data_IF_207902963426
#
_entry.id   IF_207902963426
#
_cell.length_a   1.000
_cell.length_b   1.000
_cell.length_c   1.000
_cell.angle_alpha   90.00
_cell.angle_beta   90.00
_cell.angle_gamma   90.00
#
_symmetry.space_group_name_H-M   'P 1'
#
loop_
_entity.id
_entity.type
_entity.pdbx_description
1 polymer ?
#
# COMPACT_ATOMS: atom_id res chain seq x y z
N UNK A 1 -4.96 -12.77 -34.45
CA UNK A 1 -5.12 -12.28 -33.01
C UNK A 1 -4.56 -10.87 -32.92
N UNK A 2 -5.28 -9.88 -33.77
CA UNK A 2 -4.58 -8.36 -34.00
C UNK A 2 -5.01 -7.31 -32.99
N UNK A 3 -5.77 -8.12 -32.23
CA UNK A 3 -7.42 -6.79 -31.45
C UNK A 3 -6.87 -6.88 -30.16
N UNK A 4 -6.38 -6.26 -29.48
CA UNK A 4 -5.64 -6.15 -27.75
C UNK A 4 -7.66 -6.04 -26.96
N UNK A 5 -8.07 -7.25 -26.51
CA UNK A 5 -8.93 -7.93 -25.34
C UNK A 5 -8.70 -8.13 -24.21
N UNK A 6 -9.36 -8.42 -22.74
CA UNK A 6 -9.01 -9.30 -21.98
C UNK A 6 -8.41 -10.43 -22.32
N UNK A 7 -9.09 -11.16 -23.19
CA UNK A 7 -8.48 -12.20 -23.60
C UNK A 7 -7.50 -12.65 -24.45
N UNK A 8 -6.79 -11.93 -24.91
CA UNK A 8 -5.43 -11.40 -25.90
C UNK A 8 -4.56 -10.61 -25.10
N UNK A 9 -4.41 -10.08 -24.24
CA UNK A 9 -3.59 -9.04 -23.14
C UNK A 9 -2.57 -9.88 -22.60
N UNK A 10 -1.46 -9.98 -22.39
CA UNK A 10 -0.58 -10.38 -22.24
C UNK A 10 -0.05 -10.25 -20.46
N UNK A 11 -0.41 -8.73 -20.32
CA UNK A 11 -0.66 -8.76 -18.66
C UNK A 11 -2.05 -9.02 -17.62
N UNK A 12 -1.72 -9.83 -16.67
CA UNK A 12 -2.84 -10.48 -16.34
C UNK A 12 -3.82 -9.34 -15.52
N UNK A 13 -3.52 -7.99 -15.40
CA UNK A 13 -3.74 -6.68 -15.12
C UNK A 13 -4.49 -6.01 -16.25
N UNK A 14 -4.57 -6.29 -17.62
CA UNK A 14 -5.16 -5.70 -18.39
C UNK A 14 -6.38 -7.12 -19.09
N UNK A 15 -6.30 -8.29 -18.62
CA UNK A 15 -6.73 -9.68 -18.65
C UNK A 15 -7.88 -10.09 -17.61
N UNK A 16 -7.41 -11.19 -17.06
CA UNK A 16 -7.77 -11.50 -15.79
C UNK A 16 -8.73 -11.01 -15.02
N UNK A 17 -7.90 -9.39 -14.36
CA UNK A 17 -7.97 -8.86 -13.10
C UNK A 17 -8.74 -7.39 -14.12
N UNK A 18 -8.70 -7.44 -14.93
CA UNK A 18 -8.78 -6.22 -15.54
C UNK A 18 -9.93 -4.99 -14.56
N UNK A 19 -11.52 -6.14 -14.37
CA UNK A 19 -12.79 -5.29 -14.30
C UNK A 19 -12.12 -4.65 -12.46
N UNK A 20 -10.90 -5.54 -12.25
CA UNK A 20 -10.55 -5.09 -10.54
C UNK A 20 -9.77 -3.77 -10.28
N UNK A 21 -9.66 -3.00 -11.60
CA UNK A 21 -8.39 -2.56 -11.76
C UNK A 21 -9.15 -0.98 -12.23
N UNK A 22 -10.73 -0.84 -12.64
CA UNK A 22 -10.72 0.68 -13.03
C UNK A 22 -10.70 1.90 -12.69
N UNK A 23 -10.50 1.76 -11.62
CA UNK A 23 -9.76 2.84 -10.76
C UNK A 23 -8.59 3.65 -10.99
N UNK A 24 -7.74 2.52 -11.54
CA UNK A 24 -6.52 2.61 -12.05
C UNK A 24 -5.99 3.17 -13.43
N UNK A 25 -7.23 3.06 -13.79
CA UNK A 25 -6.99 2.91 -15.66
C UNK A 25 -6.95 4.53 -15.69
N UNK A 26 -7.20 5.55 -15.40
CA UNK A 26 -7.44 6.65 -15.67
C UNK A 26 -6.05 7.31 -15.70
N UNK A 27 -5.62 6.66 -13.98
CA UNK A 27 -4.50 7.33 -13.48
C UNK A 27 -3.07 6.84 -14.21
N UNK A 28 -3.16 5.75 -14.43
CA UNK A 28 -1.61 5.16 -14.20
C UNK A 28 -1.32 4.45 -15.67
N UNK A 29 -2.40 4.77 -16.76
CA UNK A 29 -2.42 4.22 -18.29
C UNK A 29 -1.64 5.44 -19.10
N UNK A 30 -1.49 5.38 -20.56
CA UNK A 30 -1.06 6.02 -21.22
C UNK A 30 -1.81 7.53 -21.13
N UNK A 31 -3.25 6.63 -21.40
CA UNK A 31 -3.87 8.12 -21.42
C UNK A 31 -4.00 9.15 -20.02
N UNK A 32 -3.54 8.60 -18.68
CA UNK A 32 -3.76 8.97 -17.47
C UNK A 32 -2.70 10.13 -17.71
N UNK A 33 -1.35 9.79 -18.03
CA UNK A 33 0.17 10.72 -18.14
C UNK A 33 -0.37 11.41 -19.37
N UNK A 34 -0.86 11.26 -20.75
CA UNK A 34 -1.27 12.66 -21.52
C UNK A 34 -2.53 13.48 -21.11
N UNK A 35 -2.91 12.93 -20.18
CA UNK A 35 -3.87 14.18 -19.22
C UNK A 35 -3.69 15.12 -18.68
N UNK A 36 -2.61 14.76 -17.53
CA UNK A 36 -1.72 15.24 -16.71
C UNK A 36 -0.82 16.15 -17.15
N UNK A 37 -0.08 15.54 -18.39
CA UNK A 37 0.63 16.20 -19.52
C UNK A 37 -0.16 17.71 -19.72
N UNK A 38 -1.33 17.76 -20.43
CA UNK A 38 -1.98 18.76 -21.03
C UNK A 38 -2.59 19.49 -19.58
N UNK A 39 -2.88 18.70 -18.41
CA UNK A 39 -3.37 19.94 -16.82
C UNK A 39 -2.10 20.70 -16.37
N UNK A 40 -0.78 20.24 -16.93
CA UNK A 40 0.43 20.55 -16.06
C UNK A 40 0.96 21.80 -16.85
N UNK A 41 1.04 21.82 -18.70
CA UNK A 41 1.17 22.71 -19.52
C UNK A 41 -0.48 23.85 -19.62
N UNK A 42 -1.30 23.54 -19.15
CA UNK A 42 -2.66 24.51 -18.86
C UNK A 42 -2.16 25.31 -17.65
N UNK A 43 -1.79 24.49 -16.44
CA UNK A 43 -1.75 25.37 -14.93
C UNK A 43 -0.45 26.44 -15.40
N UNK A 44 0.67 25.83 -16.12
CA UNK A 44 1.95 26.71 -16.10
C UNK A 44 1.56 28.01 -17.22
N UNK A 45 0.85 27.95 -18.34
CA UNK A 45 0.73 28.79 -19.24
C UNK A 45 -0.56 30.07 -18.50
N UNK A 46 -1.82 29.14 -17.86
CA UNK A 46 -2.19 30.38 -16.90
C UNK A 46 -1.44 31.06 -15.59
N UNK A 47 -0.58 30.57 -15.16
CA UNK A 47 0.61 30.91 -14.44
C UNK A 47 1.70 32.21 -15.23
N UNK A 48 1.61 31.55 -15.99
CA UNK A 48 2.49 32.99 -16.65
C UNK A 48 2.08 34.31 -17.40
N UNK A 49 0.65 33.76 -17.91
CA UNK A 49 -0.63 35.09 -17.99
C UNK A 49 -0.60 35.87 -16.34
N UNK A 50 -0.50 35.10 -15.22
CA UNK A 50 -0.22 36.20 -13.86
C UNK A 50 0.97 36.43 -13.79
N UNK A 51 2.33 36.82 -14.63
CA UNK A 51 3.36 36.84 -13.86
C UNK A 51 3.93 38.62 -14.19
N UNK A 52 2.60 39.30 -14.67
CA UNK A 52 2.86 40.48 -14.99
C UNK A 52 3.71 40.77 -16.23
N UNK A 53 3.85 39.86 -17.10
CA UNK A 53 4.59 40.01 -18.55
C UNK A 53 3.42 41.27 -19.10
N UNK A 54 4.40 41.74 -19.65
CA UNK A 54 3.71 43.15 -21.08
C UNK A 54 3.65 42.02 -21.89
N UNK A 55 4.13 41.08 -22.42
CA UNK A 55 3.79 40.62 -23.46
C UNK A 55 3.15 39.49 -23.09
N UNK A 56 2.61 38.66 -22.06
CA UNK A 56 1.20 37.81 -21.89
C UNK A 56 0.44 38.59 -20.71
N UNK A 57 0.00 39.70 -20.84
CA UNK A 57 -1.07 40.12 -19.59
C UNK A 57 -1.90 39.19 -19.07
N UNK A 58 -2.59 39.01 -18.11
CA UNK A 58 -3.39 38.19 -17.32
C UNK A 58 -5.09 37.93 -18.54
N UNK A 59 -4.97 36.19 -18.54
CA UNK A 59 -6.24 35.64 -19.49
C UNK A 59 -7.42 36.21 -19.04
N UNK A 60 -8.88 36.66 -19.44
CA UNK A 60 -9.48 37.30 -19.12
C UNK A 60 -10.25 35.67 -18.51
N UNK A 61 -11.56 35.55 -17.75
CA UNK A 61 -11.68 34.82 -16.84
C UNK A 61 -12.67 33.61 -17.88
N UNK A 62 -13.23 34.44 -19.24
CA UNK A 62 -13.83 33.37 -20.04
C UNK A 62 -12.89 32.22 -20.13
N UNK A 63 -11.36 32.87 -20.92
CA UNK A 63 -10.52 31.72 -21.51
C UNK A 63 -9.80 30.77 -20.38
N UNK A 64 -9.85 31.56 -18.73
CA UNK A 64 -9.51 30.22 -17.95
C UNK A 64 -10.23 29.31 -17.62
N UNK A 65 -11.61 29.80 -17.64
CA UNK A 65 -12.91 28.87 -17.45
C UNK A 65 -12.44 27.46 -18.84
N UNK A 66 -12.42 28.07 -19.66
CA UNK A 66 -12.36 26.98 -20.96
C UNK A 66 -10.69 25.91 -20.92
N UNK A 67 -9.72 26.91 -20.58
CA UNK A 67 -8.63 26.35 -20.26
C UNK A 67 -8.84 25.26 -19.30
N UNK A 68 -9.58 25.52 -18.23
CA UNK A 68 -9.63 24.74 -16.95
C UNK A 68 -10.87 23.18 -17.61
N UNK A 69 -11.12 23.82 -18.15
CA UNK A 69 -12.52 22.82 -18.65
C UNK A 69 -11.85 21.59 -19.80
N UNK A 70 -11.00 22.71 -20.87
CA UNK A 70 -10.25 21.62 -21.58
C UNK A 70 -9.61 20.31 -20.65
N UNK A 71 -8.90 20.52 -19.59
CA UNK A 71 -7.87 19.69 -18.64
C UNK A 71 -8.80 18.87 -18.22
N UNK A 72 -10.19 19.43 -17.61
CA UNK A 72 -10.92 18.17 -16.69
C UNK A 72 -11.71 17.53 -18.04
N UNK A 73 -12.22 18.22 -19.06
CA UNK A 73 -12.77 17.16 -20.18
C UNK A 73 -12.25 16.15 -20.99
N UNK A 74 -10.61 16.39 -21.16
CA UNK A 74 -9.90 15.67 -21.54
C UNK A 74 -10.05 13.87 -22.19
N UNK A 75 -10.55 13.47 -23.14
CA UNK A 75 -11.17 12.55 -23.66
C UNK A 75 -9.74 11.50 -24.23
N UNK A 76 -9.99 10.10 -24.15
CA UNK A 76 -9.28 9.17 -24.97
C UNK A 76 -9.17 9.45 -26.33
N UNK A 77 -10.26 10.04 -27.21
CA UNK A 77 -10.33 10.63 -28.49
C UNK A 77 -9.28 12.05 -28.42
N UNK A 78 -8.92 12.39 -27.84
CA UNK A 78 -8.38 14.31 -27.95
C UNK A 78 -6.74 13.18 -27.45
N UNK A 79 -6.62 12.31 -26.45
CA UNK A 79 -4.95 11.37 -26.56
C UNK A 79 -4.87 10.71 -27.11
N UNK A 80 -5.55 10.26 -28.26
CA UNK A 80 -5.15 9.55 -29.90
C UNK A 80 -4.92 10.56 -30.80
N UNK A 81 -5.72 12.03 -30.76
CA UNK A 81 -5.01 13.09 -31.59
C UNK A 81 -3.62 12.90 -30.89
N UNK A 82 -3.29 13.22 -30.09
CA UNK A 82 -1.90 13.54 -29.68
C UNK A 82 -1.20 12.86 -30.06
N UNK A 83 -1.56 11.09 -29.90
CA UNK A 83 -0.72 10.19 -30.49
C UNK A 83 -0.25 10.56 -31.86
N UNK A 84 -1.29 10.94 -32.68
CA UNK A 84 -1.31 11.10 -34.18
C UNK A 84 0.17 11.92 -34.39
N UNK A 85 0.29 12.93 -33.63
CA UNK A 85 0.94 14.05 -33.73
C UNK A 85 2.48 13.16 -33.66
N UNK A 86 2.60 12.37 -32.27
CA UNK A 86 3.76 11.26 -31.69
C UNK A 86 4.62 11.11 -32.71
N UNK A 87 3.05 10.11 -33.69
CA UNK A 87 3.74 9.32 -34.70
C UNK A 87 4.75 9.98 -35.70
N UNK A 88 4.53 10.96 -35.74
CA UNK A 88 5.57 12.19 -36.80
C UNK A 88 6.52 12.96 -36.36
N UNK A 89 6.45 13.35 -34.67
CA UNK A 89 7.69 13.97 -34.00
C UNK A 89 8.41 12.97 -33.62
N UNK A 90 7.86 11.56 -33.46
CA UNK A 90 8.53 10.80 -32.39
C UNK A 90 9.32 11.51 -31.29
N UNK A 91 8.12 12.34 -30.89
CA UNK A 91 8.49 13.18 -29.07
C UNK A 91 6.88 13.10 -28.31
N UNK A 92 6.63 12.43 -27.45
CA UNK A 92 5.27 12.74 -26.74
C UNK A 92 5.21 14.04 -26.00
N UNK A 93 5.94 14.48 -25.13
CA UNK A 93 5.93 15.99 -24.86
C UNK A 93 5.57 16.88 -25.89
N UNK A 94 6.52 17.39 -27.29
CA UNK A 94 6.06 17.70 -28.03
C UNK A 94 5.14 17.69 -28.24
N UNK A 95 4.53 16.30 -28.42
CA UNK A 95 3.03 16.53 -29.55
C UNK A 95 1.31 16.87 -28.71
N UNK A 96 1.93 16.78 -26.88
CA UNK A 96 1.27 17.73 -26.59
C UNK A 96 1.17 19.47 -26.87
N UNK A 97 2.11 19.83 -26.89
CA UNK A 97 2.55 21.11 -26.83
C UNK A 97 1.86 21.63 -28.55
N UNK A 98 1.55 20.67 -29.21
CA UNK A 98 1.41 20.52 -30.98
C UNK A 98 -0.01 20.96 -30.66
N UNK A 99 -0.84 19.80 -30.18
CA UNK A 99 -2.37 19.68 -29.96
C UNK A 99 -3.12 20.80 -28.99
N UNK A 100 -2.30 21.47 -28.35
CA UNK A 100 -2.03 22.81 -27.49
C UNK A 100 -2.41 23.94 -28.35
N UNK A 101 -1.63 24.05 -29.10
CA UNK A 101 -1.23 25.17 -29.86
C UNK A 101 -2.76 24.86 -31.40
N UNK A 102 -2.88 24.13 -32.00
CA UNK A 102 -3.99 23.90 -32.21
C UNK A 102 -5.38 24.07 -31.69
N UNK A 103 -5.16 24.08 -30.54
CA UNK A 103 -6.63 24.57 -29.45
C UNK A 103 -6.76 25.70 -29.68
N UNK A 104 -5.38 26.16 -28.89
CA UNK A 104 -5.37 27.65 -28.74
C UNK A 104 -5.70 28.71 -29.62
N UNK A 105 -4.94 28.51 -31.13
CA UNK A 105 -4.89 29.28 -32.37
C UNK A 105 -6.43 29.05 -32.68
N UNK A 106 -7.20 28.07 -32.38
CA UNK A 106 -8.69 28.42 -32.71
C UNK A 106 -9.57 29.33 -31.69
N UNK A 107 -9.00 29.89 -30.46
CA UNK A 107 -9.72 31.02 -29.89
C UNK A 107 -8.36 32.34 -30.25
N UNK A 108 -9.30 33.47 -30.84
CA UNK A 108 -8.79 34.90 -31.60
C UNK A 108 -7.84 35.22 -29.86
N UNK A 109 -8.47 34.90 -28.35
CA UNK A 109 -7.68 35.75 -27.55
C UNK A 109 -6.96 35.19 -26.87
N UNK A 110 -6.47 33.70 -27.36
CA UNK A 110 -5.01 33.06 -26.93
C UNK A 110 -4.21 32.73 -28.25
N UNK A 111 -4.67 33.11 -29.13
CA UNK A 111 -4.02 32.78 -30.55
C UNK A 111 -2.33 33.85 -30.79
N UNK A 112 -2.88 35.22 -30.06
CA UNK A 112 -1.50 35.80 -29.69
C UNK A 112 -0.20 35.23 -28.89
N UNK A 113 -0.63 34.20 -27.82
CA UNK A 113 0.37 33.88 -26.96
C UNK A 113 0.77 32.46 -27.11
N UNK A 114 0.90 31.78 -28.18
CA UNK A 114 1.40 30.28 -28.66
C UNK A 114 2.21 30.01 -28.25
N UNK A 115 3.26 30.77 -28.25
CA UNK A 115 4.58 31.23 -27.89
C UNK A 115 5.43 30.78 -26.27
N UNK A 116 4.08 30.80 -25.38
CA UNK A 116 4.16 30.40 -24.05
C UNK A 116 3.67 29.35 -23.96
N UNK A 117 3.46 28.22 -24.85
CA UNK A 117 3.13 27.26 -24.40
C UNK A 117 4.27 26.36 -24.39
N UNK A 118 4.79 25.79 -23.09
CA UNK A 118 5.88 24.82 -22.82
C UNK A 118 6.89 26.00 -22.40
N UNK A 119 6.29 27.62 -22.53
CA UNK A 119 7.72 28.77 -22.25
C UNK A 119 8.86 27.86 -21.23
N UNK A 120 10.04 28.11 -21.17
CA UNK A 120 11.32 28.24 -21.12
C UNK A 120 11.28 26.35 -19.86
N UNK A 121 10.20 25.61 -20.08
CA UNK A 121 10.34 24.12 -19.85
C UNK A 121 11.59 23.37 -20.75
N UNK A 122 11.39 22.26 -19.46
CA UNK A 122 11.94 21.08 -20.72
C UNK A 122 10.69 19.72 -20.33
N UNK A 123 11.26 18.64 -21.39
CA UNK A 123 9.79 18.09 -20.53
C UNK A 123 9.76 17.05 -19.82
N UNK A 124 11.20 17.22 -18.73
CA UNK A 124 10.83 16.69 -17.52
C UNK A 124 10.03 17.66 -16.31
N UNK A 125 10.45 19.00 -16.33
CA UNK A 125 9.07 19.85 -15.72
C UNK A 125 7.62 19.53 -15.84
N UNK A 126 7.82 18.63 -16.96
CA UNK A 126 6.15 18.47 -17.32
C UNK A 126 6.05 17.12 -16.67
N UNK A 127 6.95 16.00 -17.21
CA UNK A 127 6.93 14.46 -17.36
C UNK A 127 6.81 14.46 -15.22
N UNK A 128 7.84 15.17 -14.71
CA UNK A 128 8.13 14.59 -12.94
C UNK A 128 6.86 14.74 -12.72
N UNK A 129 6.40 16.38 -12.50
CA UNK A 129 4.35 16.96 -12.19
C UNK A 129 3.63 15.54 -12.39
N UNK A 130 3.65 14.96 -13.90
CA UNK A 130 2.66 14.06 -14.24
C UNK A 130 2.83 12.91 -13.18
N UNK A 131 4.07 12.00 -13.07
CA UNK A 131 4.33 11.31 -11.94
C UNK A 131 3.93 11.49 -10.47
N UNK A 132 4.06 12.60 -10.10
CA UNK A 132 3.93 12.88 -8.90
C UNK A 132 2.01 13.02 -8.47
N UNK A 133 1.56 13.50 -9.55
CA UNK A 133 -0.08 13.47 -9.80
C UNK A 133 -0.19 12.14 -9.87
N UNK A 134 0.02 11.73 -10.95
CA UNK A 134 -0.30 10.01 -10.72
C UNK A 134 -0.16 9.08 -9.62
N UNK A 135 1.44 9.81 -9.13
CA UNK A 135 1.42 9.17 -7.70
C UNK A 135 0.47 9.00 -6.46
N UNK A 136 0.35 10.80 -6.66
CA UNK A 136 -0.97 10.96 -5.35
C UNK A 136 -2.28 10.34 -5.41
N UNK A 137 -2.97 10.39 -6.71
CA UNK A 137 -4.33 9.62 -7.39
C UNK A 137 -4.27 8.39 -7.10
N UNK A 138 -3.24 7.55 -7.07
CA UNK A 138 -3.07 6.07 -7.31
C UNK A 138 -2.99 5.89 -5.91
N UNK A 139 -1.75 6.56 -4.98
CA UNK A 139 -1.99 6.33 -3.43
C UNK A 139 -2.88 6.46 -2.80
N UNK A 140 -4.07 7.34 -3.04
CA UNK A 140 -5.37 7.34 -2.45
C UNK A 140 -6.02 5.93 -2.89
N UNK A 141 -5.99 5.35 -4.16
CA UNK A 141 -7.11 3.77 -4.63
C UNK A 141 -6.10 2.83 -4.03
N UNK A 142 -4.90 3.08 -3.42
CA UNK A 142 -3.85 2.00 -2.22
C UNK A 142 -4.59 2.20 -1.79
N UNK A 143 -4.62 3.15 -0.94
CA UNK A 143 -5.13 3.27 0.81
C UNK A 143 -6.35 3.11 1.10
N UNK A 144 -7.42 3.58 0.30
CA UNK A 144 -8.81 2.57 0.39
C UNK A 144 -8.60 1.47 0.30
N UNK A 145 -8.01 1.35 -0.99
CA UNK A 145 -8.29 -0.71 -0.63
C UNK A 145 -7.34 -1.31 0.64
N UNK A 146 -6.39 -0.77 1.17
CA UNK A 146 -5.39 -1.35 2.40
C UNK A 146 -6.67 -0.69 3.51
N UNK A 147 -7.01 0.83 3.37
CA UNK A 147 -8.37 0.52 5.22
C UNK A 147 -9.32 -0.19 4.84
N UNK A 148 -9.82 -0.76 3.70
CA UNK A 148 -11.02 -1.56 3.95
C UNK A 148 -10.74 -2.82 4.52
N UNK A 149 -9.32 -3.45 4.23
CA UNK A 149 -8.79 -4.54 5.08
C UNK A 149 -8.63 -4.41 6.06
N UNK A 150 -8.02 -3.14 6.91
CA UNK A 150 -7.65 -3.05 8.22
C UNK A 150 -8.75 -2.90 8.95
N UNK A 151 -9.71 -1.86 8.44
CA UNK A 151 -11.00 -1.67 9.24
C UNK A 151 -11.54 -3.23 9.54
N UNK A 152 -11.82 -4.54 8.55
CA UNK A 152 -12.39 -5.39 8.58
C UNK A 152 -11.19 -6.33 9.18
N UNK A 153 -10.04 -6.22 9.58
CA UNK A 153 -9.15 -6.85 10.66
C UNK A 153 -9.44 -6.52 11.91
N UNK A 154 -9.64 -5.01 11.88
CA UNK A 154 -9.49 -4.55 13.14
C UNK A 154 -11.33 -4.97 14.07
N UNK A 155 -12.32 -5.42 13.18
CA UNK A 155 -13.14 -6.18 13.53
C UNK A 155 -13.13 -7.38 13.69
N UNK A 156 -12.39 -8.13 13.40
CA UNK A 156 -11.95 -9.28 13.55
C UNK A 156 -11.31 -9.80 15.13
N UNK A 157 -10.45 -8.47 15.09
CA UNK A 157 -9.39 -8.57 16.59
C UNK A 157 -10.42 -8.17 17.90
N UNK A 158 -11.72 -7.44 17.76
CA UNK A 158 -12.16 -6.72 18.56
C UNK A 158 -13.15 -8.12 19.20
N UNK A 159 -13.85 -8.61 17.81
CA UNK A 159 -15.18 -9.31 18.03
C UNK A 159 -14.65 -10.92 18.44
N UNK A 160 -13.19 -11.23 18.18
CA UNK A 160 -12.26 -12.28 18.65
C UNK A 160 -11.48 -12.48 20.05
N UNK A 161 -11.37 -11.31 20.93
CA UNK A 161 -10.94 -10.34 21.64
C UNK A 161 -10.21 -11.34 22.66
N UNK A 162 -11.52 -11.86 23.37
CA UNK A 162 -11.31 -13.05 24.03
C UNK A 162 -11.27 -14.45 24.09
N UNK A 163 -11.11 -14.78 22.65
CA UNK A 163 -11.02 -16.00 21.98
C UNK A 163 -9.72 -16.98 22.12
N UNK A 164 -9.50 -17.73 23.91
CA UNK A 164 -8.15 -18.31 23.65
C UNK A 164 -7.81 -19.12 22.56
N UNK A 165 -6.41 -19.50 22.41
CA UNK A 165 -5.66 -19.81 20.96
C UNK A 165 -4.33 -20.14 21.68
N UNK A 166 -3.66 -21.42 21.36
CA UNK A 166 -2.90 -22.03 21.37
C UNK A 166 -1.86 -21.30 20.61
N UNK A 167 -0.89 -20.56 20.90
CA UNK A 167 0.35 -20.37 20.18
C UNK A 167 1.18 -21.42 19.64
N UNK A 168 2.01 -20.90 18.36
CA UNK A 168 2.68 -22.13 18.20
C UNK A 168 4.47 -21.41 17.61
N UNK A 169 5.25 -21.68 18.49
CA UNK A 169 6.49 -21.04 18.32
C UNK A 169 7.29 -22.47 17.92
N UNK A 170 8.24 -22.09 16.97
CA UNK A 170 8.93 -23.37 15.96
C UNK A 170 7.68 -24.40 15.42
N UNK A 171 6.33 -24.06 15.33
CA UNK A 171 5.17 -25.32 15.13
C UNK A 171 5.13 -26.21 16.42
N UNK A 172 5.52 -25.54 17.34
CA UNK A 172 5.10 -26.52 18.60
C UNK A 172 3.80 -25.73 19.64
N UNK A 173 3.09 -26.37 20.20
CA UNK A 173 2.59 -25.79 21.28
C UNK A 173 2.83 -24.67 22.10
N UNK A 174 2.82 -23.45 22.43
CA UNK A 174 3.29 -23.03 23.32
C UNK A 174 2.80 -22.00 24.24
N UNK A 175 2.93 -20.91 25.06
CA UNK A 175 1.72 -20.36 25.73
C UNK A 175 0.59 -20.18 25.40
N UNK A 176 -0.56 -20.07 25.81
CA UNK A 176 -1.93 -19.76 25.30
C UNK A 176 -1.54 -18.30 24.92
N UNK A 177 -2.66 -17.53 24.22
CA UNK A 177 -3.10 -16.40 23.35
C UNK A 177 -4.30 -16.51 23.02
N UNK A 178 -4.59 -14.94 22.13
CA UNK A 178 -6.24 -15.04 22.11
C UNK A 178 -5.90 -14.58 20.81
N UNK A 179 -7.38 -15.45 19.84
CA UNK A 179 -7.46 -15.15 18.30
C UNK A 179 -7.38 -13.32 18.02
N UNK A 180 -7.77 -12.97 18.89
CA UNK A 180 -8.03 -11.15 18.67
C UNK A 180 -6.58 -10.93 18.65
N UNK A 181 -5.91 -10.95 20.06
CA UNK A 181 -4.38 -10.60 20.23
C UNK A 181 -3.35 -11.03 18.70
N UNK A 182 -3.49 -11.81 18.02
CA UNK A 182 -3.02 -12.38 16.83
C UNK A 182 -3.40 -11.46 16.09
N UNK A 183 -4.32 -11.24 15.61
CA UNK A 183 -4.76 -10.10 14.22
C UNK A 183 -4.77 -8.90 14.96
N UNK A 184 -4.61 -8.38 16.40
CA UNK A 184 -4.63 -7.31 16.55
C UNK A 184 -2.38 -6.90 16.72
N UNK A 185 -1.87 -7.36 16.28
CA UNK A 185 -0.05 -7.64 16.13
C UNK A 185 0.01 -7.61 14.85
N UNK A 186 -1.27 -8.36 13.44
CA UNK A 186 -1.04 -7.68 12.15
C UNK A 186 -1.98 -6.23 11.86
N UNK A 187 -2.47 -6.02 12.51
CA UNK A 187 -3.33 -4.86 12.57
C UNK A 187 -2.59 -3.76 12.93
N UNK A 188 -1.77 -3.17 14.13
CA UNK A 188 -0.86 -2.48 14.63
C UNK A 188 0.02 -2.20 13.25
N UNK A 189 0.61 -3.55 13.31
CA UNK A 189 1.99 -3.39 11.88
C UNK A 189 1.76 -2.42 10.49
N UNK A 190 0.71 -3.06 10.06
CA UNK A 190 -0.14 -2.88 8.85
C UNK A 190 -0.46 -1.08 8.88
N UNK A 191 -1.19 -0.61 9.85
CA UNK A 191 -1.69 0.36 10.33
C UNK A 191 -0.28 1.60 10.04
N UNK A 192 0.74 1.12 11.08
CA UNK A 192 2.18 2.11 10.72
C UNK A 192 2.90 2.13 9.80
N UNK A 193 2.35 1.18 8.81
CA UNK A 193 3.11 0.70 7.03
C UNK A 193 2.13 1.91 6.06
N UNK A 194 0.88 1.95 6.82
CA UNK A 194 -0.26 2.71 5.86
C UNK A 194 0.17 3.86 6.21
N UNK A 195 0.46 4.45 7.63
CA UNK A 195 0.69 5.87 7.97
C UNK A 195 2.39 6.50 7.13
N UNK A 196 3.05 5.55 7.03
CA UNK A 196 4.36 5.48 6.50
C UNK A 196 3.79 5.94 5.45
N UNK A 197 3.17 5.20 4.52
CA UNK A 197 2.73 5.48 2.87
C UNK A 197 2.33 6.59 2.79
N UNK A 198 1.21 7.37 3.40
CA UNK A 198 0.23 8.20 3.71
C UNK A 198 1.39 9.46 3.52
N UNK A 199 2.74 9.21 4.55
CA UNK A 199 3.07 10.15 4.86
C UNK A 199 4.37 10.74 4.00
N UNK A 200 4.83 9.94 3.02
CA UNK A 200 5.97 10.30 1.96
C UNK A 200 5.46 11.56 1.22
N UNK A 201 6.14 12.63 0.97
CA UNK A 201 5.95 14.10 0.37
C UNK A 201 6.03 14.00 -1.11
N UNK A 202 4.94 13.91 -1.83
CA UNK A 202 4.82 14.38 -3.11
C UNK A 202 5.74 15.76 -3.79
N UNK A 203 7.09 14.97 -4.59
CA UNK A 203 7.81 15.70 -4.80
C UNK A 203 7.79 16.68 -6.09
N UNK A 204 8.01 17.36 -6.53
CA UNK A 204 8.25 18.21 -8.20
C UNK A 204 9.16 19.15 -8.06
N UNK A 205 9.63 19.37 -9.73
CA UNK A 205 10.33 20.88 -9.87
C UNK A 205 9.88 21.13 -11.04
N UNK A 206 9.98 22.22 -11.54
CA UNK A 206 9.45 23.45 -12.76
C UNK A 206 10.74 24.23 -12.77
N UNK A 207 11.95 23.69 -13.01
CA UNK A 207 13.03 24.56 -13.02
C UNK A 207 14.05 24.46 -14.10
N UNK A 208 13.55 24.40 -15.55
CA UNK A 208 14.40 24.33 -16.49
C UNK A 208 14.71 23.34 -17.25
N UNK A 209 15.91 23.10 -17.98
CA UNK A 209 16.69 22.07 -18.53
C UNK A 209 17.49 21.25 -17.32
N UNK A 210 18.59 22.01 -16.79
CA UNK A 210 19.12 21.74 -15.79
C UNK A 210 18.80 21.70 -14.20
N UNK A 211 17.89 22.12 -13.85
CA UNK A 211 17.66 22.58 -12.25
C UNK A 211 17.69 24.07 -12.35
N UNK A 212 18.12 24.91 -13.28
CA UNK A 212 18.46 26.30 -12.98
C UNK A 212 17.93 27.72 -12.83
N UNK A 213 16.92 27.45 -13.80
CA UNK A 213 16.52 28.55 -14.36
C UNK A 213 16.77 29.17 -15.61
N UNK A 214 17.83 28.83 -16.73
CA UNK A 214 18.58 29.23 -17.31
C UNK A 214 18.17 30.24 -18.19
N UNK A 215 17.30 29.50 -18.67
CA UNK A 215 15.97 29.79 -20.00
C UNK A 215 15.35 30.93 -19.75
N UNK A 216 14.45 30.95 -18.00
CA UNK A 216 13.81 31.47 -17.45
C UNK A 216 14.17 32.86 -17.27
N UNK A 217 15.69 32.92 -16.42
CA UNK A 217 16.31 34.04 -16.13
C UNK A 217 16.58 34.79 -17.43
N UNK A 218 17.35 34.21 -18.53
CA UNK A 218 17.30 35.02 -19.81
C UNK A 218 16.50 35.88 -20.41
N UNK A 219 15.60 35.19 -20.14
CA UNK A 219 14.01 35.95 -21.08
C UNK A 219 13.62 36.60 -20.09
N UNK A 220 13.28 36.75 -18.33
CA UNK A 220 12.86 37.44 -17.88
C UNK A 220 13.40 38.05 -16.91
N UNK A 221 15.11 38.56 -16.52
CA UNK A 221 16.26 38.16 -15.75
C UNK A 221 15.65 38.75 -14.25
N UNK A 222 14.26 39.33 -14.21
CA UNK A 222 13.80 40.04 -12.83
C UNK A 222 12.97 39.72 -11.86
N UNK A 223 12.43 38.21 -12.66
CA UNK A 223 11.67 37.17 -11.94
C UNK A 223 11.98 36.34 -10.69
N UNK A 224 11.66 36.54 -9.67
CA UNK A 224 11.66 35.11 -9.12
C UNK A 224 10.94 34.10 -9.71
N UNK A 225 11.94 33.15 -10.32
CA UNK A 225 11.34 32.17 -11.09
C UNK A 225 11.25 31.07 -9.78
N UNK A 226 12.23 30.74 -8.73
CA UNK A 226 12.11 30.22 -8.10
C UNK A 226 10.52 30.03 -7.00
N UNK A 227 10.38 31.38 -6.98
CA UNK A 227 9.40 31.43 -5.73
C UNK A 227 8.08 31.53 -6.41
N UNK A 228 8.20 31.84 -7.79
CA UNK A 228 7.24 31.50 -8.95
C UNK A 228 6.75 29.85 -9.51
N UNK A 229 7.93 28.88 -9.49
CA UNK A 229 7.51 27.73 -9.63
C UNK A 229 7.23 27.38 -8.17
N UNK A 230 7.37 27.74 -6.99
CA UNK A 230 6.65 27.26 -5.84
C UNK A 230 5.43 27.32 -5.86
N UNK A 231 4.96 28.37 -6.40
CA UNK A 231 3.29 28.81 -6.61
C UNK A 231 2.72 27.95 -7.04
N UNK A 232 3.04 27.49 -8.11
CA UNK A 232 2.68 26.63 -9.30
C UNK A 232 2.42 25.28 -8.53
N UNK A 233 3.62 24.55 -8.46
CA UNK A 233 3.28 23.49 -7.74
C UNK A 233 2.73 22.99 -6.52
N UNK A 234 3.00 24.09 -5.61
CA UNK A 234 2.49 23.99 -3.93
C UNK A 234 0.86 24.19 -4.16
N UNK A 235 0.61 25.98 -4.89
CA UNK A 235 -0.76 26.01 -5.18
C UNK A 235 -1.64 25.70 -6.27
N UNK A 236 -0.69 25.64 -7.06
CA UNK A 236 -1.75 24.86 -8.48
C UNK A 236 -2.02 24.08 -8.18
N UNK A 237 -0.86 23.01 -7.96
CA UNK A 237 -1.06 21.50 -8.54
C UNK A 237 -1.20 20.38 -7.14
N UNK A 238 -0.87 21.07 -5.70
CA UNK A 238 -0.91 20.60 -4.88
C UNK A 238 -0.11 19.67 -4.29
N UNK A 239 1.37 19.98 -4.84
CA UNK A 239 2.56 18.58 -4.59
C UNK A 239 3.61 19.75 -3.60
N UNK A 240 4.42 18.93 -3.38
CA UNK A 240 5.48 19.80 -2.45
C UNK A 240 6.78 20.29 -3.34
N UNK A 241 7.15 21.54 -3.61
CA UNK A 241 7.96 21.79 -4.48
C UNK A 241 9.42 21.68 -4.22
N UNK A 242 10.68 21.10 -5.25
CA UNK A 242 11.85 20.40 -5.01
C UNK A 242 12.71 21.70 -5.57
N UNK A 243 13.00 22.48 -4.90
CA UNK A 243 14.26 23.73 -5.72
C UNK A 243 15.62 23.20 -5.81
N UNK A 244 15.93 22.18 -5.08
CA UNK A 244 17.38 21.23 -5.79
C UNK A 244 17.17 19.56 -6.89
N UNK A 245 17.49 20.16 -7.98
CA UNK A 245 16.94 19.55 -9.00
C UNK A 245 18.20 19.26 -9.81
N UNK A 246 18.10 18.61 -10.97
CA UNK A 246 19.21 18.44 -12.76
C UNK A 246 18.03 18.41 -13.75
N UNK A 247 18.16 17.69 -14.49
CA UNK A 247 16.70 17.83 -15.70
C UNK A 247 15.82 17.30 -15.11
N UNK A 248 16.03 16.21 -14.47
CA UNK A 248 15.18 14.97 -13.86
C UNK A 248 15.04 16.05 -11.93
N UNK A 249 13.83 15.60 -11.42
CA UNK A 249 13.82 15.61 -9.95
C UNK A 249 13.97 14.41 -9.78
N UNK A 250 15.20 14.28 -8.62
CA UNK A 250 16.09 13.04 -8.39
C UNK A 250 15.50 11.62 -8.20
N UNK A 251 13.89 12.06 -7.84
CA UNK A 251 13.61 10.64 -7.73
C UNK A 251 12.89 9.89 -6.24
N UNK A 252 13.80 10.22 -5.24
CA UNK A 252 13.85 10.05 -3.93
C UNK A 252 12.82 9.54 -3.29
N UNK A 253 11.67 10.73 -3.62
CA UNK A 253 10.74 10.45 -2.69
C UNK A 253 9.85 9.47 -3.13
N UNK A 254 9.89 8.84 -4.65
CA UNK A 254 9.12 7.82 -5.38
C UNK A 254 9.74 6.21 -4.56
N UNK A 255 11.07 6.47 -4.48
CA UNK A 255 11.99 5.36 -3.80
C UNK A 255 11.31 5.06 -2.24
N UNK A 256 11.21 6.29 -1.76
CA UNK A 256 10.67 6.37 -0.42
C UNK A 256 9.34 5.58 -0.39
N UNK A 257 8.15 6.08 -0.95
CA UNK A 257 7.28 5.88 -1.37
C UNK A 257 6.78 4.60 -1.87
N UNK A 258 7.95 3.36 -2.91
CA UNK A 258 7.51 2.48 -3.36
C UNK A 258 8.16 1.48 -1.83
N UNK A 259 9.23 1.62 -1.87
CA UNK A 259 9.90 0.89 -0.03
C UNK A 259 8.57 1.18 0.58
N UNK A 260 7.82 1.83 0.94
CA UNK A 260 6.55 1.57 2.24
C UNK A 260 5.80 0.47 1.56
N UNK A 261 5.24 0.79 0.21
CA UNK A 261 4.84 0.25 -0.19
C UNK A 261 4.66 -1.46 -0.04
N UNK A 262 6.19 -1.60 -0.81
CA UNK A 262 6.66 -2.87 -0.57
C UNK A 262 7.15 -3.53 0.54
N UNK A 263 7.23 -2.96 1.87
CA UNK A 263 6.99 -3.31 3.30
C UNK A 263 5.90 -3.68 3.51
N UNK A 264 4.67 -2.87 3.65
CA UNK A 264 3.73 -3.16 3.48
C UNK A 264 2.56 -4.43 3.12
N UNK A 265 3.33 -4.54 1.71
CA UNK A 265 2.94 -5.93 0.95
C UNK A 265 3.85 -7.42 1.70
N UNK A 266 5.18 -6.82 2.24
CA UNK A 266 5.52 -7.53 2.97
C UNK A 266 5.08 -8.44 4.46
N UNK A 267 4.77 -7.45 5.38
CA UNK A 267 3.45 -7.77 6.53
C UNK A 267 2.84 -8.30 6.14
N UNK A 268 1.28 -7.98 5.10
CA UNK A 268 0.39 -8.84 4.64
C UNK A 268 0.81 -10.05 3.80
N UNK A 269 1.78 -10.11 3.81
CA UNK A 269 2.18 -12.03 3.32
C UNK A 269 2.15 -12.65 4.28
N UNK A 270 2.88 -12.33 5.30
CA UNK A 270 2.98 -12.75 6.51
C UNK A 270 1.85 -12.97 7.73
N UNK A 271 0.67 -12.18 7.31
CA UNK A 271 -0.37 -12.01 8.12
C UNK A 271 -1.37 -13.17 7.12
N UNK A 272 -1.09 -12.91 6.05
CA UNK A 272 -1.68 -14.13 4.87
C UNK A 272 -1.50 -15.34 5.13
N UNK A 273 -0.16 -15.48 5.28
CA UNK A 273 0.80 -16.77 5.80
C UNK A 273 -0.05 -17.62 7.18
N UNK A 274 0.17 -17.05 8.49
CA UNK A 274 -0.24 -17.04 9.63
C UNK A 274 -1.86 -17.49 9.10
N UNK A 275 -2.70 -16.82 8.62
CA UNK A 275 -4.21 -17.07 8.90
C UNK A 275 -4.31 -18.35 7.44
N UNK A 276 -3.48 -18.55 6.21
CA UNK A 276 -4.09 -19.43 5.81
C UNK A 276 -2.96 -21.12 6.70
N UNK A 277 -2.07 -20.42 7.56
CA UNK A 277 -1.88 -21.68 8.66
C UNK A 277 -2.82 -21.96 9.59
N UNK A 278 -3.72 -21.22 9.88
CA UNK A 278 -4.86 -21.26 10.96
C UNK A 278 -6.11 -22.05 10.38
N UNK A 279 -6.20 -21.67 9.15
CA UNK A 279 -7.34 -22.49 8.36
C UNK A 279 -6.64 -24.17 8.17
N UNK A 280 -5.15 -24.64 7.94
CA UNK A 280 -4.63 -25.28 7.90
C UNK A 280 -5.28 -26.55 8.98
N UNK A 281 -5.01 -25.66 10.13
CA UNK A 281 -5.23 -26.32 11.71
C UNK A 281 -6.49 -26.69 11.84
N UNK A 282 -7.85 -26.15 11.46
CA UNK A 282 -9.24 -25.72 11.39
C UNK A 282 -9.42 -25.11 12.79
N UNK A 283 -8.57 -23.85 12.82
CA UNK A 283 -9.10 -22.87 13.62
C UNK A 283 -10.04 -21.75 13.05
N UNK A 284 -9.72 -21.33 11.77
CA UNK A 284 -10.35 -20.98 10.95
C UNK A 284 -11.31 -21.66 9.90
N UNK A 285 -12.41 -21.52 9.73
CA UNK A 285 -13.53 -22.23 8.27
C UNK A 285 -13.43 -21.26 7.58
N UNK A 286 -13.96 -21.02 6.37
CA UNK A 286 -14.01 -20.28 5.17
C UNK A 286 -15.63 -20.07 4.66
N UNK A 287 -16.11 -19.12 4.66
CA UNK A 287 -17.42 -19.23 3.82
C UNK A 287 -17.73 -19.42 2.61
N UNK A 288 -18.30 -20.35 2.09
CA UNK A 288 -19.15 -20.88 0.75
C UNK A 288 -20.03 -19.89 0.06
N UNK A 289 -19.38 -19.37 -1.21
CA UNK A 289 -20.77 -18.74 -1.65
C UNK A 289 -21.23 -19.95 -2.29
N UNK A 290 -22.76 -19.93 -2.56
CA UNK A 290 -23.49 -20.55 -3.14
C UNK A 290 -23.23 -20.74 -4.70
N UNK A 291 -22.87 -21.58 -5.56
CA UNK A 291 -22.62 -21.62 -6.83
C UNK A 291 -20.35 -21.43 -7.36
N UNK A 292 -20.36 -21.40 -5.85
CA UNK A 292 -18.41 -21.82 -5.88
C UNK A 292 -17.70 -22.80 -6.08
N UNK A 293 -16.73 -23.32 -6.72
CA UNK A 293 -16.67 -24.85 -6.59
C UNK A 293 -15.06 -24.71 -5.90
N UNK A 294 -15.09 -25.08 -4.65
CA UNK A 294 -14.20 -25.18 -3.58
C UNK A 294 -12.91 -26.38 -4.34
N UNK A 295 -12.81 -27.03 -5.07
CA UNK A 295 -12.11 -27.89 -5.33
C UNK A 295 -12.89 -28.80 -6.76
N UNK A 296 -11.68 -28.85 -7.98
CA UNK A 296 -12.36 -29.61 -9.11
C UNK A 296 -12.06 -31.57 -8.93
N UNK A 297 -11.41 -31.78 -7.81
CA UNK A 297 -11.53 -33.19 -7.53
C UNK A 297 -12.33 -33.27 -6.45
N UNK A 298 -12.09 -32.56 -5.19
CA UNK A 298 -12.35 -32.72 -3.82
C UNK A 298 -13.59 -31.68 -3.29
N UNK A 299 -15.12 -32.69 -3.89
CA UNK A 299 -16.40 -31.29 -3.58
C UNK A 299 -16.25 -31.11 -2.16
N UNK A 300 -15.19 -31.68 -0.87
CA UNK A 300 -15.42 -31.03 0.57
C UNK A 300 -14.30 -30.15 0.75
N UNK A 301 -13.60 -29.79 -0.35
CA UNK A 301 -12.81 -28.98 -0.05
C UNK A 301 -12.33 -27.70 -0.46
N UNK A 302 -12.63 -26.90 0.54
CA UNK A 302 -12.67 -24.79 0.26
C UNK A 302 -11.06 -24.80 0.51
N UNK A 303 -10.59 -23.89 -0.46
CA UNK A 303 -9.03 -23.52 -0.47
C UNK A 303 -8.94 -22.11 0.00
N UNK A 304 -8.03 -21.54 0.59
CA UNK A 304 -8.30 -20.24 0.84
C UNK A 304 -7.40 -19.75 -0.37
N UNK A 305 -8.08 -19.84 -1.01
CA UNK A 305 -7.18 -19.30 -2.70
C UNK A 305 -7.43 -17.55 -2.64
N UNK A 306 -7.99 -16.87 -1.47
CA UNK A 306 -8.15 -15.23 -1.83
C UNK A 306 -6.39 -14.63 -0.74
N UNK A 307 -6.29 -15.87 0.10
CA UNK A 307 -5.01 -15.19 0.89
C UNK A 307 -3.62 -16.20 -0.23
N UNK A 308 -3.91 -16.62 -0.93
CA UNK A 308 -2.73 -17.34 -1.59
C UNK A 308 -2.44 -16.25 -3.11
N UNK A 309 -4.09 -16.05 -3.59
CA UNK A 309 -3.79 -14.91 -4.12
C UNK A 309 -3.22 -13.17 -4.00
N UNK A 310 -3.78 -13.07 -2.83
CA UNK A 310 -3.18 -12.33 -2.10
C UNK A 310 -1.48 -11.90 -2.05
N UNK A 311 -1.38 -13.15 -1.08
CA UNK A 311 0.37 -13.50 -1.09
C UNK A 311 1.21 -13.15 -2.16
N UNK A 312 1.11 -14.08 -3.51
CA UNK A 312 1.42 -14.08 -5.13
C UNK A 312 1.42 -12.64 -5.58
N UNK A 313 0.10 -11.78 -5.25
CA UNK A 313 0.23 -10.21 -6.09
C UNK A 313 0.96 -9.16 -5.35
N UNK A 314 0.97 -9.54 -3.78
CA UNK A 314 2.04 -9.12 -2.81
C UNK A 314 3.65 -8.84 -3.49
N UNK A 315 3.94 -10.55 -3.88
CA UNK A 315 5.56 -11.16 -3.90
C UNK A 315 6.08 -10.48 -5.24
N UNK A 316 4.88 -10.26 -6.43
CA UNK A 316 4.70 -9.52 -7.54
C UNK A 316 5.39 -7.95 -7.91
N UNK A 317 4.24 -7.61 -6.70
CA UNK A 317 4.78 -6.08 -6.27
C UNK A 317 5.77 -5.84 -5.83
N UNK A 318 6.01 -6.38 -4.93
CA UNK A 318 7.27 -6.01 -4.36
C UNK A 318 8.57 -6.25 -4.89
N UNK A 319 8.29 -7.36 -5.81
CA UNK A 319 9.65 -7.08 -7.14
C UNK A 319 9.72 -5.99 -7.82
N UNK A 320 8.69 -5.51 -8.34
CA UNK A 320 8.56 -4.10 -8.89
C UNK A 320 8.90 -3.10 -8.32
N UNK A 321 8.41 -2.95 -7.27
CA UNK A 321 8.32 -1.67 -6.31
C UNK A 321 10.17 -1.56 -6.18
N UNK A 322 10.32 -2.21 -5.27
CA UNK A 322 12.12 -2.85 -4.86
C UNK A 322 12.91 -2.20 -6.67
N UNK A 323 13.04 -2.93 -7.52
CA UNK A 323 13.17 -2.30 -8.55
C UNK A 323 13.11 -0.84 -8.61
N UNK A 324 11.57 -0.39 -8.75
CA UNK A 324 11.81 1.39 -8.85
C UNK A 324 12.35 2.36 -8.03
N UNK A 325 12.24 1.66 -6.49
CA UNK A 325 12.96 2.22 -5.55
C UNK A 325 14.51 2.27 -5.74
N UNK A 326 14.94 1.03 -6.47
CA UNK A 326 16.51 1.21 -6.10
C UNK A 326 17.12 1.87 -7.52
N UNK A 327 16.70 1.91 -9.01
CA UNK A 327 16.68 2.05 -9.90
C UNK A 327 16.77 3.48 -10.37
N UNK A 328 15.53 4.31 -9.78
CA UNK A 328 14.95 6.03 -10.03
C UNK A 328 15.84 6.89 -10.11
N UNK A 329 16.29 6.66 -8.57
CA UNK A 329 17.51 7.86 -8.25
C UNK A 329 18.50 7.74 -8.82
N UNK A 330 19.20 6.28 -9.62
CA UNK A 330 19.92 6.74 -10.46
C UNK A 330 20.23 7.21 -11.84
N UNK A 331 20.65 8.34 -12.28
CA UNK A 331 20.39 8.68 -13.74
C UNK A 331 21.94 9.30 -13.56
N UNK A 332 23.09 9.18 -14.88
CA UNK A 332 23.83 9.14 -15.50
C UNK A 332 23.72 10.86 -15.86
N UNK A 333 24.79 11.70 -14.78
CA UNK A 333 25.19 12.68 -14.94
C UNK A 333 23.73 13.72 -14.68
N UNK A 334 23.50 14.66 -15.37
CA UNK A 334 21.99 15.32 -14.88
C UNK A 334 20.63 14.59 -16.14
N UNK A 335 20.89 13.54 -16.40
CA UNK A 335 19.38 12.67 -16.80
C UNK A 335 20.29 11.87 -17.89
N UNK A 336 19.73 10.33 -18.10
CA UNK A 336 19.51 9.42 -18.93
C UNK A 336 18.06 9.11 -19.23
N UNK A 337 18.03 8.45 -20.26
CA UNK A 337 16.88 8.03 -20.42
C UNK A 337 16.04 6.72 -19.78
N UNK A 338 16.89 6.26 -19.04
CA UNK A 338 16.41 4.83 -18.62
C UNK A 338 15.34 4.53 -17.93
N UNK A 339 15.41 6.22 -16.63
CA UNK A 339 13.94 6.38 -16.14
C UNK A 339 12.35 6.27 -16.66
N UNK A 340 12.96 7.01 -17.60
CA UNK A 340 11.14 6.73 -18.49
C UNK A 340 10.70 5.40 -19.14
N UNK A 341 12.06 4.53 -18.97
CA UNK A 341 11.50 2.96 -19.53
C UNK A 341 10.53 2.07 -18.34
N UNK A 342 11.31 3.05 -17.29
CA UNK A 342 10.98 1.87 -15.71
C UNK A 342 9.53 2.49 -15.02
N UNK A 343 9.94 4.17 -15.22
CA UNK A 343 8.76 4.54 -15.18
C UNK A 343 6.88 4.33 -15.63
N UNK A 344 7.07 3.34 -16.80
CA UNK A 344 6.07 3.26 -17.53
C UNK A 344 5.45 1.99 -16.17
N UNK A 345 6.38 1.18 -15.98
CA UNK A 345 6.27 0.05 -14.60
C UNK A 345 5.51 0.12 -13.84
N UNK A 346 5.22 1.70 -13.30
CA UNK A 346 4.86 2.32 -12.13
C UNK A 346 3.18 1.34 -11.78
N UNK A 347 2.36 2.05 -12.82
CA UNK A 347 0.74 1.50 -12.73
C UNK A 347 0.52 -0.56 -12.70
N UNK A 348 1.78 -1.02 -13.02
CA UNK A 348 1.65 -2.64 -13.23
C UNK A 348 2.13 -3.20 -11.88
N UNK A 349 3.06 -2.44 -10.58
CA UNK A 349 3.35 -2.56 -9.37
C UNK A 349 2.14 -2.19 -8.90
N UNK A 350 1.44 -0.99 -9.03
CA UNK A 350 0.22 -0.36 -8.10
C UNK A 350 -0.71 -1.54 -8.23
N UNK A 351 -1.09 -1.91 -9.51
CA UNK A 351 -2.29 -2.70 -9.80
C UNK A 351 -2.13 -4.18 -8.97
N UNK A 352 -0.98 -5.09 -9.14
CA UNK A 352 -0.57 -5.92 -8.48
C UNK A 352 -0.87 -5.55 -6.97
N UNK A 353 -0.60 -4.54 -6.07
CA UNK A 353 -0.40 -4.22 -4.65
C UNK A 353 -2.13 -3.48 -4.40
N UNK A 354 -3.11 -2.96 -5.49
CA UNK A 354 -4.25 -2.98 -5.00
C UNK A 354 -5.16 -4.55 -5.23
N UNK A 355 -4.86 -5.26 -6.43
CA UNK A 355 -5.48 -6.17 -6.65
C UNK A 355 -4.86 -7.50 -5.18
N UNK A 356 -3.66 -7.22 -4.94
CA UNK A 356 -3.49 -7.91 -3.33
C UNK A 356 -4.21 -7.44 -2.20
N UNK A 357 -4.35 -6.24 -1.97
CA UNK A 357 -5.27 -5.88 -0.51
C UNK A 357 -7.03 -6.29 -1.25
N UNK A 358 -6.85 -6.14 -2.30
CA UNK A 358 -8.67 -6.64 -2.22
C UNK A 358 -8.74 -7.66 -2.21
N UNK A 359 -7.58 -8.63 -2.16
CA UNK A 359 -8.08 -10.37 -2.50
C UNK A 359 -8.11 -10.57 -0.41
N UNK A 360 -6.89 -9.93 0.05
CA UNK A 360 -7.08 -10.24 1.31
C UNK A 360 -8.19 -9.92 2.22
N UNK A 361 -8.79 -8.64 1.19
CA UNK A 361 -10.12 -8.31 2.17
C UNK A 361 -10.86 -9.14 1.42
N UNK A 362 -11.35 -10.05 0.19
CA UNK A 362 -11.90 -11.31 0.41
C UNK A 362 -11.89 -12.44 1.29
N UNK A 363 -10.81 -12.84 1.30
CA UNK A 363 -10.29 -13.82 2.35
C UNK A 363 -10.58 -13.56 3.80
N UNK A 364 -10.49 -12.25 4.57
CA UNK A 364 -10.66 -11.90 5.56
C UNK A 364 -12.13 -11.84 5.55
N UNK A 365 -13.33 -11.56 5.31
CA UNK A 365 -14.40 -11.34 5.29
C UNK A 365 -15.29 -13.17 4.95
N UNK A 366 -14.33 -13.93 4.63
CA UNK A 366 -14.86 -15.55 4.68
C UNK A 366 -14.70 -16.17 5.46
N UNK A 367 -13.85 -15.52 6.09
CA UNK A 367 -13.04 -15.83 7.92
C UNK A 367 -14.22 -16.19 8.92
N UNK A 368 -14.58 -17.53 9.19
CA UNK A 368 -15.03 -18.05 10.20
C UNK A 368 -14.02 -18.79 11.18
N UNK A 369 -14.90 -18.33 12.56
CA UNK A 369 -14.19 -18.88 13.49
C UNK A 369 -14.53 -20.11 14.23
N UNK A 370 -13.60 -21.28 14.85
CA UNK A 370 -14.02 -22.61 15.01
C UNK A 370 -13.81 -22.42 16.62
N UNK A 371 -14.27 -21.99 17.17
CA UNK A 371 -14.20 -22.10 18.43
C UNK A 371 -13.81 -23.46 19.69
N UNK A 372 -15.27 -24.50 19.04
CA UNK A 372 -14.56 -25.62 19.17
C UNK A 372 -13.74 -26.39 19.29
N UNK A 373 -12.53 -26.62 18.35
CA UNK A 373 -11.75 -26.72 17.96
C UNK A 373 -10.61 -26.35 18.93
N UNK A 374 -10.53 -24.49 18.67
CA UNK A 374 -9.63 -23.79 19.47
C UNK A 374 -9.56 -24.41 21.33
N UNK A 375 -10.90 -24.76 21.61
CA UNK A 375 -11.18 -25.22 23.13
C UNK A 375 -10.66 -26.55 23.32
N UNK A 376 -10.86 -27.50 22.02
CA UNK A 376 -10.49 -28.73 22.00
C UNK A 376 -8.84 -28.69 22.58
N UNK A 377 -8.40 -28.28 21.35
CA UNK A 377 -6.87 -28.15 21.65
C UNK A 377 -5.99 -27.69 23.20
N UNK A 378 -6.56 -26.80 23.77
CA UNK A 378 -6.51 -26.04 24.96
C UNK A 378 -6.36 -27.10 26.00
N UNK A 379 -7.85 -27.89 25.63
CA UNK A 379 -8.39 -28.62 27.21
C UNK A 379 -7.19 -30.04 26.62
N UNK A 380 -6.35 -30.18 25.71
CA UNK A 380 -5.57 -31.65 25.68
C UNK A 380 -4.13 -31.12 25.67
N UNK A 381 -3.86 -29.64 25.83
CA UNK A 381 -2.74 -28.60 26.14
C UNK A 381 -2.07 -28.77 27.62
N UNK A 382 -2.20 -29.60 28.59
CA UNK A 382 -1.78 -28.87 29.91
C UNK A 382 -0.20 -28.76 30.31
N UNK A 383 0.06 -29.59 29.63
CA UNK A 383 1.74 -28.88 29.62
C UNK A 383 2.67 -27.52 29.30
N UNK A 384 1.44 -26.40 28.59
CA UNK A 384 2.06 -25.27 28.96
C UNK A 384 2.20 -24.66 30.25
N UNK A 385 0.95 -25.13 31.23
CA UNK A 385 1.17 -24.48 32.63
C UNK A 385 2.40 -24.91 33.92
N UNK A 386 3.07 -25.28 32.86
CA UNK A 386 4.71 -25.71 33.25
C UNK A 386 5.68 -24.20 33.63
N UNK A 387 5.29 -23.20 32.71
CA UNK A 387 5.63 -22.35 32.37
C UNK A 387 5.21 -21.27 33.43
N UNK A 388 3.95 -20.98 33.95
CA UNK A 388 3.84 -20.48 34.77
C UNK A 388 3.30 -20.88 36.28
N UNK A 389 3.72 -22.10 36.55
CA UNK A 389 3.86 -23.24 37.61
C UNK A 389 5.50 -22.72 38.42
N UNK A 390 6.18 -22.99 37.14
CA UNK A 390 8.21 -22.73 37.34
C UNK A 390 8.10 -20.90 37.87
N UNK A 391 7.51 -20.13 37.05
CA UNK A 391 7.59 -18.93 37.41
C UNK A 391 7.33 -18.49 38.94
N UNK A 392 5.99 -19.13 39.57
CA UNK A 392 5.97 -18.71 40.57
C UNK A 392 6.81 -19.78 42.03
N UNK A 393 7.51 -20.99 41.37
CA UNK A 393 8.00 -21.62 42.27
C UNK A 393 9.53 -20.64 42.07
N UNK A 394 9.85 -19.86 41.36
CA UNK A 394 11.14 -19.02 41.08
C UNK A 394 10.88 -17.89 42.16
N UNK A 395 9.63 -17.72 42.08
CA UNK A 395 9.02 -16.22 43.00
C UNK A 395 9.77 -16.67 44.35
N UNK A 396 9.61 -18.05 44.92
CA UNK A 396 9.71 -18.51 46.02
C UNK A 396 10.97 -19.37 46.26
N UNK A 397 11.75 -18.76 45.78
CA UNK A 397 13.11 -19.49 45.95
C UNK A 397 13.30 -21.08 45.90
N UNK A 398 12.39 -22.30 45.78
CA UNK A 398 12.46 -22.85 45.03
C UNK A 398 13.63 -23.57 44.52
N UNK A 399 14.16 -24.24 44.82
CA UNK A 399 15.40 -24.48 44.28
C UNK A 399 15.10 -25.65 42.93
N UNK A 400 16.07 -25.56 42.00
CA UNK A 400 15.84 -26.35 40.82
C UNK A 400 14.59 -26.41 39.88
N UNK A 401 13.67 -25.52 40.15
CA UNK A 401 12.35 -25.23 39.78
C UNK A 401 12.00 -26.02 38.11
N UNK A 402 12.76 -25.21 37.14
CA UNK A 402 12.84 -25.74 36.13
C UNK A 402 13.36 -27.20 35.78
N UNK A 403 14.77 -27.88 36.70
CA UNK A 403 14.81 -29.45 36.39
C UNK A 403 13.68 -30.36 36.95
N UNK A 404 12.97 -30.02 37.84
CA UNK A 404 11.51 -30.74 38.77
C UNK A 404 10.26 -30.64 37.57
N UNK A 405 10.05 -29.47 37.42
CA UNK A 405 9.13 -29.34 36.21
C UNK A 405 9.87 -30.45 34.58
N UNK A 406 10.73 -30.14 34.49
CA UNK A 406 11.29 -30.96 32.96
C UNK A 406 10.93 -32.52 33.08
N UNK A 407 11.69 -32.71 34.64
CA UNK A 407 11.55 -34.14 35.14
C UNK A 407 10.23 -34.68 34.93
N UNK A 408 8.73 -34.09 35.31
CA UNK A 408 7.49 -34.21 34.96
C UNK A 408 7.00 -34.00 33.97
N UNK A 409 6.97 -33.56 33.12
CA UNK A 409 6.58 -33.43 31.96
C UNK A 409 7.10 -33.78 30.37
N UNK A 410 8.75 -34.26 30.39
CA UNK A 410 8.87 -34.49 29.55
C UNK A 410 9.29 -36.15 28.51
N UNK A 411 8.06 -36.33 27.77
CA UNK A 411 8.27 -37.33 27.80
C UNK A 411 6.68 -38.07 27.77
N UNK A 412 6.08 -37.65 28.63
CA UNK A 412 4.80 -38.00 29.01
C UNK A 412 3.70 -36.78 29.09
N UNK A 413 2.21 -37.45 28.45
CA UNK A 413 1.44 -36.69 28.52
C UNK A 413 0.88 -35.93 30.27
N UNK A 414 1.04 -34.95 30.20
CA UNK A 414 0.34 -33.98 30.87
C UNK A 414 -0.53 -33.71 31.42
N UNK A 415 -1.30 -34.18 32.54
CA UNK A 415 -2.62 -34.84 32.60
C UNK A 415 -2.68 -33.07 33.63
N UNK A 416 -4.42 -32.82 34.46
CA UNK A 416 -4.63 -31.90 35.27
C UNK A 416 -3.99 -32.58 36.20
N UNK A 417 -4.09 -33.67 36.78
CA UNK A 417 -3.62 -34.54 37.94
C UNK A 417 -2.68 -34.19 38.26
N UNK A 418 -2.08 -35.24 37.17
CA UNK A 418 0.07 -34.83 37.60
C UNK A 418 0.16 -33.44 38.10
N UNK A 419 -0.09 -32.13 37.28
CA UNK A 419 0.12 -30.92 37.70
C UNK A 419 -0.50 -30.33 38.86
N UNK A 420 -1.87 -30.70 39.20
CA UNK A 420 -2.33 -30.44 40.42
C UNK A 420 -1.23 -31.50 41.59
N UNK A 421 -0.72 -32.74 41.27
CA UNK A 421 -0.09 -33.18 42.29
C UNK A 421 1.17 -32.63 42.21
N UNK A 422 1.83 -31.93 41.30
CA UNK A 422 3.16 -31.08 41.61
C UNK A 422 3.14 -30.26 41.94
N UNK A 423 1.68 -29.11 41.92
CA UNK A 423 1.51 -28.18 42.62
C UNK A 423 1.65 -28.12 44.26
N UNK A 424 0.86 -29.18 44.51
CA UNK A 424 0.83 -29.62 45.89
C UNK A 424 2.06 -29.90 46.74
N UNK A 425 3.10 -30.62 46.18
CA UNK A 425 4.22 -31.01 46.23
C UNK A 425 5.58 -30.12 46.99
N UNK A 426 4.94 -28.59 46.46
CA UNK A 426 6.04 -27.79 46.01
C UNK A 426 6.21 -26.86 47.42
N UNK A 427 6.99 -26.42 47.93
CA UNK A 427 7.25 -25.66 49.40
C UNK A 427 6.62 -24.11 48.71
N UNK A 428 5.50 -23.87 48.68
CA UNK A 428 4.90 -22.71 47.93
C UNK A 428 3.97 -22.13 49.14
N UNK A 429 3.49 -21.06 49.18
CA UNK A 429 2.25 -20.79 50.21
C UNK A 429 0.79 -21.39 49.53
N UNK A 430 -0.18 -22.19 50.37
CA UNK A 430 -1.27 -22.77 49.96
C UNK A 430 -2.20 -21.73 48.83
N UNK A 431 -2.07 -20.12 49.49
CA UNK A 431 -2.65 -19.54 48.69
C UNK A 431 -2.14 -19.45 47.07
N UNK A 432 -0.77 -19.68 46.95
CA UNK A 432 -0.53 -19.37 45.45
C UNK A 432 -1.22 -21.05 44.71
N UNK A 433 -0.97 -22.30 45.92
CA UNK A 433 -0.92 -23.50 45.20
C UNK A 433 -2.83 -23.47 44.48
N UNK A 434 -3.44 -22.65 45.74
CA UNK A 434 -4.98 -23.22 45.35
C UNK A 434 -5.42 -22.03 44.08
N UNK A 435 -4.50 -20.76 43.71
CA UNK A 435 -4.36 -20.28 42.05
C UNK A 435 -3.66 -20.84 41.34
N UNK A 436 -2.72 -21.58 41.49
CA UNK A 436 -2.10 -22.28 40.43
C UNK A 436 -3.10 -23.94 39.93
N UNK A 437 -3.79 -24.23 41.06
CA UNK A 437 -4.87 -24.90 40.82
C UNK A 437 -6.26 -24.89 39.89
N UNK A 438 -6.23 -23.58 40.12
CA UNK A 438 -7.52 -22.60 39.40
C UNK A 438 -6.88 -22.49 38.06
N UNK A 439 -5.83 -22.41 37.66
CA UNK A 439 -5.35 -22.08 36.18
C UNK A 439 -5.50 -23.40 34.93
N UNK A 440 -6.13 -23.05 34.19
CA UNK A 440 -6.37 -23.94 32.68
C UNK A 440 -5.99 -23.22 31.43
N UNK A 441 -5.76 -23.72 31.34
CA UNK A 441 -4.74 -23.61 29.91
C UNK A 441 -5.72 -22.19 28.85
N UNK A 442 -6.82 -22.15 28.99
CA UNK A 442 -7.47 -21.46 28.14
C UNK A 442 -7.94 -20.06 29.02
N UNK A 443 -7.73 -20.00 30.67
CA UNK A 443 -7.04 -19.00 31.08
C UNK A 443 -5.81 -18.16 31.24
N UNK A 444 -4.88 -19.20 30.44
CA UNK A 444 -3.49 -18.60 30.96
C UNK A 444 -2.75 -17.53 29.73
N UNK A 445 -4.03 -16.45 29.09
CA UNK A 445 -4.00 -15.67 28.20
C UNK A 445 -3.40 -13.98 28.67
N UNK A 446 -2.94 -14.16 29.80
CA UNK A 446 -2.34 -12.95 30.23
C UNK A 446 -2.99 -11.55 29.56
N UNK A 447 -2.42 -11.07 29.07
CA UNK A 447 -3.03 -9.26 28.29
C UNK A 447 -3.69 -9.56 27.61
N UNK A 448 -4.02 -10.28 26.99
CA UNK A 448 -3.94 -10.87 25.52
C UNK A 448 -5.13 -9.94 25.00
N UNK A 449 -6.27 -10.23 25.33
CA UNK A 449 -7.65 -9.83 25.31
C UNK A 449 -7.73 -8.44 25.91
N UNK A 450 -7.53 -7.86 26.47
CA UNK A 450 -6.75 -6.19 26.56
C UNK A 450 -6.17 -5.49 25.54
N UNK A 451 -4.92 -6.22 25.60
CA UNK A 451 -4.53 -5.81 24.22
C UNK A 451 -5.06 -5.78 22.78
N UNK A 452 -5.95 -7.02 22.45
CA UNK A 452 -6.96 -6.74 21.36
C UNK A 452 -8.07 -5.63 21.33
N UNK A 453 -8.46 -5.84 22.30
CA UNK A 453 -9.26 -4.78 22.31
C UNK A 453 -8.91 -3.34 22.33
N UNK A 454 -7.49 -2.92 22.84
CA UNK A 454 -7.06 -1.63 23.06
C UNK A 454 -6.73 -1.31 21.20
N UNK A 455 -5.68 -2.53 20.68
CA UNK A 455 -5.56 -2.53 19.10
C UNK A 455 -6.84 -1.45 18.37
N UNK A 456 -8.33 -2.71 18.63
CA UNK A 456 -9.41 -2.43 17.72
C UNK A 456 -10.03 -0.91 18.01
N UNK A 457 -9.85 -0.27 19.09
CA UNK A 457 -10.54 0.53 19.54
C UNK A 457 -9.22 2.37 18.96
N UNK A 458 -8.26 1.97 19.21
CA UNK A 458 -7.21 2.79 18.76
C UNK A 458 -7.38 3.62 16.97
N UNK A 459 -8.16 2.71 16.53
CA UNK A 459 -8.15 3.53 14.80
C UNK A 459 -9.70 3.98 14.29
N UNK A 460 -10.60 4.94 15.58
CA UNK A 460 -11.57 5.07 15.44
C UNK A 460 -11.03 6.43 15.30
N UNK A 461 -9.88 7.43 15.34
CA UNK A 461 -9.56 8.61 15.55
C UNK A 461 -8.61 9.59 14.15
#
# INVERSE_FOLDING_TARGET
MNTLTPLTAISPLDGRYAAKLDALRPITSEYGLIKRRVLVEITWFIALSDAGFAEFPPLPQAERDWLQQLAASFSVDDAAAIKEHERTTNHDVKAVEYWLRERFAARPALAPYLEFIHFACTSEDINNVCHALQARDARTVLLEAMDAALARLRQLAGDWAAQPMLSRTHGQTASPTTVGKELANMLVRLQAAREAIAAVPLRAKMNGAVGNYNAHLTAYPGVDWEAFARRVVEHGLGLTFQPFSIQIEPHDWMAQLFDAIARSGTIAIDAARDIWGYISLGYFGQLVKAGETGSSTMPHKVNPIDFENAEGNFGIAGALLRHLSEKLPISRWQRDLTDSTVLRNVGVALGHSVLAWRSLLVGLNKLQLHAEKLNADLDDAWEVLAEPIQTVMRRYGVPDAYGKLKAATRGQAVTREALHALIDAQPIPDEEKARLRALTPAAYTGCAEALARRAAETGAD
#
